data_IF_864948091300
#
_entry.id   IF_864948091300
#
_cell.length_a   1.000
_cell.length_b   1.000
_cell.length_c   1.000
_cell.angle_alpha   90.00
_cell.angle_beta   90.00
_cell.angle_gamma   90.00
#
_symmetry.space_group_name_H-M   'P 1'
#
loop_
_entity.id
_entity.type
_entity.pdbx_description
1 polymer ?
#
# COMPACT_ATOMS: atom_id res chain seq x y z
N UNK A 1 20.76 14.08 -3.04
CA UNK A 1 20.02 13.64 -1.86
C UNK A 1 21.06 12.45 -1.68
N UNK A 2 20.59 11.81 -0.24
CA UNK A 2 21.88 10.77 -0.06
C UNK A 2 21.50 9.34 -1.28
N UNK A 3 21.93 8.62 -1.80
CA UNK A 3 21.98 7.82 -3.08
C UNK A 3 21.45 5.86 -2.65
N UNK A 4 22.18 6.13 -1.35
CA UNK A 4 22.40 4.26 -1.06
C UNK A 4 22.78 4.80 0.85
N UNK A 5 22.42 3.61 1.45
CA UNK A 5 22.59 3.92 2.98
C UNK A 5 24.17 4.18 2.94
N UNK A 6 24.41 4.57 4.25
CA UNK A 6 25.95 4.97 4.94
C UNK A 6 26.74 3.74 5.33
N UNK A 7 25.37 2.70 6.01
CA UNK A 7 26.30 1.48 6.89
C UNK A 7 25.29 0.13 6.17
N UNK A 8 25.87 -0.82 6.25
CA UNK A 8 24.58 -2.10 5.92
C UNK A 8 24.38 -2.68 7.27
N UNK A 9 22.93 -2.87 7.24
CA UNK A 9 22.13 -3.76 7.96
C UNK A 9 22.34 -4.85 8.27
N UNK A 10 21.70 -5.23 9.47
CA UNK A 10 21.73 -6.98 9.51
C UNK A 10 20.90 -7.68 8.37
N UNK A 11 21.26 -9.04 8.11
CA UNK A 11 20.85 -9.57 7.13
C UNK A 11 19.44 -9.50 6.89
N UNK A 12 18.43 -9.32 5.97
CA UNK A 12 16.93 -9.26 5.15
C UNK A 12 16.96 -10.84 4.80
N UNK A 13 16.08 -11.32 5.55
CA UNK A 13 15.95 -12.86 4.51
C UNK A 13 14.62 -12.34 4.07
N UNK A 14 14.47 -12.96 2.66
CA UNK A 14 13.73 -12.80 1.60
C UNK A 14 12.05 -12.76 1.75
N UNK A 15 12.11 -13.92 2.21
CA UNK A 15 10.75 -14.51 3.20
C UNK A 15 10.16 -13.39 4.14
N UNK A 16 11.06 -13.02 4.94
CA UNK A 16 10.69 -11.73 6.03
C UNK A 16 10.02 -10.36 5.43
N UNK A 17 10.69 -10.16 4.25
CA UNK A 17 10.78 -8.53 3.83
C UNK A 17 9.00 -8.51 2.82
N UNK A 18 8.76 -9.94 2.40
CA UNK A 18 7.72 -9.86 2.01
C UNK A 18 5.89 -8.93 3.05
N UNK A 19 5.08 -8.26 1.91
CA UNK A 19 4.75 -7.73 2.65
C UNK A 19 3.76 -6.35 1.96
N UNK A 20 3.49 -5.43 2.85
CA UNK A 20 2.47 -4.62 2.05
C UNK A 20 3.72 -3.33 2.85
N UNK A 21 4.26 -2.55 2.27
CA UNK A 21 4.54 -1.42 3.15
C UNK A 21 4.01 0.25 3.19
N UNK A 22 3.82 1.29 3.37
CA UNK A 22 3.62 2.33 3.40
C UNK A 22 4.35 3.50 4.12
N UNK A 23 3.72 4.52 3.96
CA UNK A 23 3.95 5.94 4.29
C UNK A 23 2.93 6.42 5.55
N UNK A 24 1.58 5.46 5.13
CA UNK A 24 0.58 5.85 5.99
C UNK A 24 -0.17 6.78 4.98
N UNK A 25 0.15 7.30 3.56
CA UNK A 25 -0.38 8.53 2.65
C UNK A 25 0.09 8.19 1.49
N UNK A 26 1.05 7.83 1.32
CA UNK A 26 0.77 8.53 -0.39
C UNK A 26 1.93 7.37 -1.42
N UNK A 27 2.89 6.74 -0.47
CA UNK A 27 3.68 5.93 -0.63
C UNK A 27 3.38 3.85 -0.91
N UNK A 28 3.14 3.29 -1.22
CA UNK A 28 2.87 2.01 -1.51
C UNK A 28 3.91 0.88 -1.97
N UNK A 29 4.50 0.43 -1.29
CA UNK A 29 4.84 -0.90 -1.91
C UNK A 29 4.85 -2.64 -1.62
N UNK A 30 3.83 -2.94 -2.66
CA UNK A 30 3.84 -4.80 -2.02
C UNK A 30 5.34 -5.29 -2.77
N UNK A 31 6.27 -5.65 -1.80
CA UNK A 31 7.34 -7.31 -1.76
C UNK A 31 6.26 -8.57 -1.63
N UNK A 32 6.73 -9.21 -2.80
CA UNK A 32 5.79 -10.48 -3.64
C UNK A 32 6.90 -11.41 -4.10
N UNK A 33 7.06 -12.71 -3.53
CA UNK A 33 7.49 -14.01 -4.49
C UNK A 33 6.85 -14.14 -5.73
N UNK A 34 7.59 -14.35 -6.61
CA UNK A 34 7.32 -15.05 -8.15
C UNK A 34 8.52 -15.62 -8.27
N UNK A 35 8.07 -17.15 -8.75
CA UNK A 35 8.92 -18.42 -9.27
C UNK A 35 10.57 -17.82 -8.54
N UNK A 36 10.48 -17.91 -7.10
CA UNK A 36 11.86 -18.10 -6.25
C UNK A 36 12.12 -16.62 -6.40
N UNK A 37 11.79 -15.53 -6.58
CA UNK A 37 12.54 -14.43 -6.73
C UNK A 37 11.91 -13.26 -6.43
N UNK A 38 12.14 -12.16 -5.81
CA UNK A 38 11.87 -11.49 -5.10
C UNK A 38 11.14 -10.14 -6.22
N UNK A 39 9.88 -9.63 -5.85
CA UNK A 39 9.57 -8.50 -6.98
C UNK A 39 8.90 -7.75 -5.98
N UNK A 40 9.25 -6.04 -6.61
CA UNK A 40 8.61 -5.07 -6.06
C UNK A 40 7.19 -4.36 -7.17
N UNK A 41 6.05 -4.74 -6.44
CA UNK A 41 4.57 -4.20 -7.02
C UNK A 41 4.24 -2.89 -6.47
N UNK A 42 4.11 -1.89 -7.35
CA UNK A 42 3.59 -0.60 -7.47
C UNK A 42 2.11 -0.01 -8.26
N UNK A 43 1.38 0.54 -7.46
CA UNK A 43 0.28 1.01 -8.50
C UNK A 43 0.02 1.21 -10.08
N UNK A 44 -0.25 0.86 -11.08
CA UNK A 44 -0.13 1.73 -12.13
C UNK A 44 0.99 1.16 -12.60
N UNK A 45 1.89 0.43 -12.68
CA UNK A 45 3.41 0.05 -12.94
C UNK A 45 3.55 -1.64 -12.84
N UNK A 46 4.23 -1.97 -14.11
CA UNK A 46 4.80 -3.31 -13.74
C UNK A 46 5.12 -3.88 -12.67
N UNK A 47 5.01 -5.35 -12.50
CA UNK A 47 6.30 -5.90 -11.29
C UNK A 47 7.21 -5.71 -11.92
N UNK A 48 8.68 -5.56 -10.82
CA UNK A 48 10.09 -5.51 -11.08
C UNK A 48 10.61 -6.33 -10.41
N UNK A 49 10.84 -7.18 -10.95
CA UNK A 49 12.46 -7.97 -10.15
C UNK A 49 13.68 -7.70 -9.21
N UNK A 50 13.63 -7.53 -8.07
CA UNK A 50 14.70 -7.17 -7.24
C UNK A 50 15.82 -7.83 -7.44
N UNK A 51 17.36 -7.53 -7.48
CA UNK A 51 18.28 -7.95 -7.17
C UNK A 51 18.89 -7.66 -5.92
N UNK A 52 19.56 -8.33 -4.95
CA UNK A 52 20.54 -8.45 -3.73
C UNK A 52 21.65 -7.91 -4.56
N UNK A 53 22.11 -6.42 -3.64
CA UNK A 53 22.69 -6.00 -3.79
C UNK A 53 24.27 -5.81 -2.47
N UNK A 54 23.37 -6.01 -1.31
CA UNK A 54 23.88 -6.45 0.07
C UNK A 54 23.35 -6.91 0.46
N UNK A 55 23.93 -7.62 2.19
CA UNK A 55 22.89 -7.88 3.00
C UNK A 55 21.74 -7.54 3.53
N UNK A 56 20.91 -6.31 2.90
CA UNK A 56 19.61 -5.82 3.09
C UNK A 56 19.19 -4.21 2.20
N UNK A 57 20.18 -4.89 1.15
CA UNK A 57 20.03 -3.76 0.11
C UNK A 57 19.82 -4.37 -1.02
N UNK A 58 18.47 -4.05 -1.55
CA UNK A 58 18.53 -4.56 -2.72
C UNK A 58 18.19 -3.51 -3.99
N UNK A 59 18.22 -3.68 -5.24
CA UNK A 59 17.71 -2.98 -6.40
C UNK A 59 16.66 -2.78 -7.41
N UNK A 60 15.97 -3.11 -8.15
CA UNK A 60 15.64 -2.99 -9.40
C UNK A 60 16.34 -3.35 -10.51
N UNK A 61 15.79 -4.61 -11.24
CA UNK A 61 17.29 -5.35 -12.02
C UNK A 61 16.99 -4.49 -13.86
N UNK A 62 16.08 -3.87 -13.85
CA UNK A 62 16.24 -2.50 -14.77
C UNK A 62 16.41 -0.87 -14.50
N UNK A 63 16.90 -0.57 -13.06
CA UNK A 63 16.96 0.34 -12.33
C UNK A 63 18.01 -0.01 -10.89
N UNK A 64 19.04 0.43 -11.69
CA UNK A 64 20.42 -0.54 -10.29
C UNK A 64 20.58 0.87 -9.68
N UNK A 65 20.13 2.33 -10.13
CA UNK A 65 20.17 3.30 -8.87
C UNK A 65 19.67 3.68 -8.00
N UNK A 66 17.76 2.84 -8.04
CA UNK A 66 17.10 3.14 -7.11
C UNK A 66 17.26 1.72 -6.53
N UNK A 67 17.62 2.22 -5.20
CA UNK A 67 17.89 0.95 -3.77
C UNK A 67 17.15 1.17 -3.24
N UNK A 68 17.00 0.04 -2.35
CA UNK A 68 16.05 -0.12 -1.20
C UNK A 68 16.60 -1.10 -0.21
N UNK A 69 16.48 -0.54 1.16
CA UNK A 69 17.09 -1.00 1.92
C UNK A 69 16.34 -1.28 3.26
N UNK A 70 16.45 -2.59 3.83
CA UNK A 70 15.33 -3.69 4.42
C UNK A 70 15.93 -3.09 5.83
N UNK A 71 14.84 -2.61 7.01
CA UNK A 71 15.86 -3.18 8.49
C UNK A 71 14.67 -3.15 9.15
N UNK A 72 14.76 -3.86 10.25
CA UNK A 72 14.25 -4.27 11.70
C UNK A 72 13.94 -3.01 12.45
N UNK A 73 12.56 -2.31 12.70
CA UNK A 73 13.12 -1.04 13.62
C UNK A 73 12.77 -1.29 15.15
N UNK A 74 13.14 -0.53 15.66
CA UNK A 74 12.94 -0.92 17.42
C UNK A 74 11.93 -1.53 18.09
N UNK A 75 10.95 -1.29 16.81
CA UNK A 75 9.72 -1.68 18.00
C UNK A 75 8.87 -2.92 16.62
N UNK A 76 10.21 -4.17 16.12
CA UNK A 76 10.23 -4.94 15.85
C UNK A 76 9.19 -5.51 14.44
N UNK A 77 9.00 -3.97 13.63
CA UNK A 77 8.67 -3.90 12.41
C UNK A 77 9.75 -4.00 11.52
N UNK A 78 9.27 -4.16 9.96
CA UNK A 78 10.16 -4.47 8.99
C UNK A 78 9.60 -2.96 8.37
N UNK A 79 11.03 -1.76 8.23
CA UNK A 79 10.46 -0.91 7.17
C UNK A 79 11.89 -0.93 5.54
N UNK A 80 11.05 -0.45 4.71
CA UNK A 80 12.17 0.07 3.79
C UNK A 80 12.37 1.41 3.50
N UNK A 81 13.66 1.90 3.30
CA UNK A 81 14.21 2.61 2.82
C UNK A 81 14.62 2.81 1.72
N UNK A 82 14.01 3.26 0.36
CA UNK A 82 14.08 3.71 -0.90
C UNK A 82 14.95 5.02 -0.92
N UNK A 83 15.85 4.98 -2.13
CA UNK A 83 17.09 5.76 -2.29
C UNK A 83 17.08 6.14 -3.62
N UNK A 84 17.04 7.66 -4.40
CA UNK A 84 17.21 7.66 -5.42
C UNK A 84 17.97 9.03 -5.97
N UNK A 85 18.13 9.20 -7.05
CA UNK A 85 19.33 10.65 -7.41
C UNK A 85 17.84 11.82 -7.64
N UNK A 86 16.91 11.42 -8.08
CA UNK A 86 16.24 12.60 -7.88
C UNK A 86 14.92 12.93 -6.94
N UNK A 87 15.17 12.14 -5.86
CA UNK A 87 14.22 12.94 -4.66
C UNK A 87 15.21 12.21 -3.09
N UNK A 88 14.82 13.32 -2.34
CA UNK A 88 15.35 12.53 -0.44
C UNK A 88 14.83 11.10 -0.37
N UNK A 89 15.45 10.51 0.18
CA UNK A 89 15.30 8.78 0.70
C UNK A 89 14.12 8.79 1.72
N UNK A 90 13.46 7.82 1.89
CA UNK A 90 11.64 7.84 2.16
C UNK A 90 11.78 6.70 3.01
N UNK A 91 11.23 6.41 3.73
CA UNK A 91 10.93 5.23 4.34
C UNK A 91 9.65 4.76 4.76
N UNK A 92 8.72 3.49 4.40
CA UNK A 92 7.88 2.80 4.78
C UNK A 92 7.73 2.08 5.46
N UNK A 93 6.51 1.55 6.28
CA UNK A 93 6.56 0.48 6.88
C UNK A 93 5.73 -0.67 6.92
N UNK A 94 5.77 -1.67 7.20
CA UNK A 94 5.36 -2.98 6.60
C UNK A 94 4.05 -3.06 7.43
N UNK A 95 2.88 -3.10 6.81
CA UNK A 95 1.74 -2.83 7.51
C UNK A 95 1.33 -4.28 8.09
N UNK A 96 0.47 -4.63 8.97
CA UNK A 96 -0.20 -5.70 9.45
C UNK A 96 -1.29 -6.07 8.60
N UNK A 97 -1.09 -7.17 7.94
CA UNK A 97 -1.93 -7.89 7.08
C UNK A 97 -2.85 -8.44 7.79
N UNK A 98 -4.35 -7.91 7.65
CA UNK A 98 -5.82 -8.54 8.68
C UNK A 98 -5.29 -9.54 9.07
N UNK A 99 -5.45 -10.57 10.30
CA UNK A 99 -5.54 -11.49 10.59
C UNK A 99 -7.15 -12.31 10.01
N UNK A 100 -7.19 -13.40 10.74
CA UNK A 100 -8.38 -14.73 10.37
C UNK A 100 -9.76 -14.08 10.99
N UNK A 101 -9.52 -13.64 11.82
CA UNK A 101 -11.14 -12.91 12.93
C UNK A 101 -11.50 -11.53 12.04
N UNK A 102 -10.91 -11.02 11.11
CA UNK A 102 -11.04 -9.97 10.73
C UNK A 102 -12.04 -10.17 9.23
N UNK A 103 -13.41 -9.24 9.69
CA UNK A 103 -14.15 -9.28 9.11
C UNK A 103 -14.08 -8.35 7.68
N UNK A 104 -13.84 -9.33 6.86
CA UNK A 104 -13.70 -8.63 5.72
C UNK A 104 -15.01 -7.89 4.46
N UNK A 105 -16.16 -7.96 5.02
CA UNK A 105 -17.47 -7.53 4.62
C UNK A 105 -17.80 -6.17 4.79
N UNK A 106 -16.71 -5.57 5.99
CA UNK A 106 -16.61 -4.15 7.11
C UNK A 106 -16.92 -3.39 5.60
N UNK A 107 -15.81 -3.53 4.65
CA UNK A 107 -15.84 -2.77 3.83
C UNK A 107 -17.07 -2.59 2.56
N UNK A 108 -17.77 -3.90 2.49
CA UNK A 108 -19.00 -3.68 1.46
C UNK A 108 -20.23 -2.78 2.00
N UNK A 109 -20.40 -2.04 0.84
CA UNK A 109 -21.63 -0.91 0.89
C UNK A 109 -21.88 -0.21 -0.15
N UNK A 110 -22.78 0.76 -0.22
CA UNK A 110 -22.68 2.18 -1.26
C UNK A 110 -22.79 3.06 -0.36
N UNK A 111 -22.14 3.97 -0.49
CA UNK A 111 -21.35 5.49 -0.38
C UNK A 111 -21.49 6.81 -1.42
N UNK A 112 -22.32 8.03 -0.48
CA UNK A 112 -22.16 8.84 -1.24
C UNK A 112 -21.45 10.18 -0.76
N UNK A 113 -20.75 11.38 -2.08
CA UNK A 113 -20.18 12.21 -1.74
C UNK A 113 -21.19 13.25 -2.07
N UNK A 114 -22.09 13.79 -1.02
CA UNK A 114 -23.36 15.06 -1.41
C UNK A 114 -22.60 16.08 -1.98
N UNK A 115 -21.35 16.55 -1.87
CA UNK A 115 -20.86 17.69 -2.09
C UNK A 115 -20.80 17.60 -3.87
N UNK A 116 -20.37 16.36 -4.20
CA UNK A 116 -19.86 16.51 -5.71
C UNK A 116 -21.25 15.16 -6.52
N UNK A 117 -21.98 14.83 -5.64
CA UNK A 117 -22.50 13.77 -6.53
C UNK A 117 -21.94 12.59 -6.88
N UNK A 118 -21.31 12.14 -6.43
CA UNK A 118 -20.61 11.11 -6.81
C UNK A 118 -20.76 9.73 -5.83
N UNK A 119 -20.95 8.59 -6.39
CA UNK A 119 -21.86 6.93 -5.56
C UNK A 119 -20.59 6.73 -5.91
N UNK A 120 -19.95 5.43 -4.72
CA UNK A 120 -18.82 4.62 -4.50
C UNK A 120 -19.96 3.23 -4.38
N UNK A 121 -19.87 2.43 -5.09
CA UNK A 121 -20.03 0.99 -4.85
C UNK A 121 -18.75 -0.14 -4.06
N UNK A 122 -18.32 -0.84 -3.21
CA UNK A 122 -17.82 -1.06 -2.71
C UNK A 122 -18.13 -2.82 -2.49
N UNK A 123 -17.15 -4.21 -2.97
CA UNK A 123 -17.37 -5.21 -3.08
C UNK A 123 -16.44 -6.29 -2.97
N UNK A 124 -16.43 -7.08 -1.38
CA UNK A 124 -15.58 -7.66 -1.35
C UNK A 124 -15.63 -9.03 -2.69
N UNK A 125 -14.53 -9.51 -2.85
CA UNK A 125 -14.11 -10.87 -4.21
C UNK A 125 -13.38 -11.77 -3.42
N UNK A 126 -12.94 -11.82 -2.37
CA UNK A 126 -12.02 -12.83 -1.94
C UNK A 126 -10.52 -12.20 -1.48
N UNK A 127 -9.84 -13.18 -0.62
CA UNK A 127 -8.93 -12.75 0.26
C UNK A 127 -8.71 -11.04 0.55
N UNK A 128 -7.90 -10.48 -0.36
CA UNK A 128 -7.21 -9.00 -0.04
C UNK A 128 -8.14 -8.09 -0.65
N UNK A 129 -9.02 -8.53 -1.99
CA UNK A 129 -9.16 -7.94 -2.75
C UNK A 129 -10.74 -7.66 -2.90
N UNK A 130 -11.15 -6.81 -3.74
CA UNK A 130 -12.23 -5.67 -3.47
C UNK A 130 -12.89 -5.39 -5.19
N UNK A 131 -14.02 -5.24 -5.33
CA UNK A 131 -14.30 -4.51 -6.29
C UNK A 131 -14.79 -3.31 -6.16
N UNK A 132 -14.32 -2.07 -6.75
CA UNK A 132 -14.92 -1.01 -6.68
C UNK A 132 -15.59 -0.16 -7.71
N UNK A 133 -16.62 0.82 -7.89
CA UNK A 133 -17.17 1.13 -8.64
C UNK A 133 -17.37 2.64 -7.97
N UNK A 134 -16.98 3.69 -8.25
CA UNK A 134 -16.45 4.93 -8.45
C UNK A 134 -17.10 5.82 -9.51
N UNK A 135 -18.21 6.61 -9.57
CA UNK A 135 -19.32 6.94 -10.58
C UNK A 135 -19.17 5.74 -11.38
N UNK A 136 -20.55 6.47 -12.20
CA UNK A 136 -20.87 5.56 -13.50
C UNK A 136 -21.20 4.01 -13.44
N UNK A 137 -20.49 3.17 -14.24
CA UNK A 137 -20.43 1.28 -14.02
C UNK A 137 -19.11 0.56 -14.60
N UNK A 138 -17.59 1.72 -14.12
CA UNK A 138 -16.90 1.46 -14.37
C UNK A 138 -16.21 1.08 -12.99
N UNK A 139 -16.25 -0.91 -13.54
CA UNK A 139 -15.38 -1.36 -12.15
C UNK A 139 -13.86 -1.76 -12.20
N UNK A 140 -13.34 -1.24 -11.26
CA UNK A 140 -12.07 -1.39 -10.88
C UNK A 140 -11.62 -2.04 -9.39
N UNK A 141 -10.27 -2.74 -9.81
CA UNK A 141 -10.06 -3.95 -8.40
C UNK A 141 -9.59 -2.98 -7.41
N UNK A 142 -9.75 -3.40 -6.07
CA UNK A 142 -9.40 -2.52 -4.89
C UNK A 142 -8.53 -3.63 -4.10
N UNK A 143 -7.52 -3.26 -3.58
CA UNK A 143 -6.55 -4.24 -2.14
C UNK A 143 -6.80 -3.49 -1.29
N UNK A 144 -7.11 -4.29 -0.08
CA UNK A 144 -6.76 -4.28 1.40
C UNK A 144 -5.62 -4.35 1.86
N UNK A 145 -4.77 -2.69 1.74
CA UNK A 145 -3.21 -2.72 2.31
C UNK A 145 -3.15 -3.22 3.99
N UNK A 146 -4.58 -2.84 4.46
CA UNK A 146 -4.59 -2.92 6.23
C UNK A 146 -5.82 -2.70 6.98
N UNK A 147 -6.11 -3.47 8.00
CA UNK A 147 -7.78 -2.84 8.45
C UNK A 147 -8.81 -1.74 7.66
N UNK A 148 -7.81 -0.99 7.73
CA UNK A 148 -8.46 0.67 7.63
C UNK A 148 -8.44 1.30 6.84
N UNK A 149 -7.32 0.43 5.47
CA UNK A 149 -6.73 1.14 4.44
C UNK A 149 -6.94 0.36 3.17
N UNK A 150 -7.44 0.87 2.15
CA UNK A 150 -7.65 0.37 0.95
C UNK A 150 -7.41 1.04 -0.45
N UNK A 151 -6.94 0.78 -1.11
CA UNK A 151 -5.96 1.14 -2.12
C UNK A 151 -6.45 0.65 -3.76
N UNK A 152 -6.73 1.93 -4.39
CA UNK A 152 -7.69 1.32 -5.87
C UNK A 152 -7.46 2.44 -6.54
N UNK A 153 -7.05 2.28 -8.05
CA UNK A 153 -6.70 3.27 -8.94
C UNK A 153 -6.01 4.46 -8.57
N UNK A 154 -5.02 4.07 -7.68
CA UNK A 154 -3.87 5.20 -7.23
C UNK A 154 -4.55 5.75 -6.18
N UNK A 155 -5.80 5.55 -5.77
CA UNK A 155 -6.54 6.30 -4.79
C UNK A 155 -6.20 5.86 -3.72
N UNK A 156 -6.18 6.05 -2.22
CA UNK A 156 -6.04 5.09 -1.14
C UNK A 156 -7.81 5.85 -0.29
N UNK A 157 -8.33 4.81 0.17
CA UNK A 157 -9.39 5.02 0.84
C UNK A 157 -9.27 4.27 2.90
N UNK A 158 -9.42 5.71 3.24
CA UNK A 158 -9.64 5.48 4.66
C UNK A 158 -10.46 5.23 5.46
N UNK A 159 -10.83 4.38 6.00
CA UNK A 159 -12.29 3.63 6.82
C UNK A 159 -12.08 5.17 7.75
N UNK A 160 -13.08 5.98 8.17
CA UNK A 160 -13.37 6.06 9.59
C UNK A 160 -14.56 5.94 10.21
N UNK A 161 -14.12 5.85 11.57
CA UNK A 161 -15.20 5.49 12.32
C UNK A 161 -15.69 7.07 13.08
N UNK A 162 -17.12 7.22 12.92
CA UNK A 162 -17.94 8.56 13.43
C UNK A 162 -18.67 7.63 14.53
N UNK A 163 -18.42 8.28 15.64
CA UNK A 163 -19.16 7.61 16.99
C UNK A 163 -19.37 6.41 17.06
N UNK A 164 -20.37 5.65 17.41
CA UNK A 164 -20.50 4.08 17.65
C UNK A 164 -21.00 3.37 16.02
N UNK A 165 -21.26 4.03 15.49
CA UNK A 165 -22.24 2.96 14.39
C UNK A 165 -22.05 3.74 12.99
N UNK A 166 -21.72 4.78 12.75
CA UNK A 166 -21.43 5.31 11.39
C UNK A 166 -19.68 5.28 10.72
N UNK A 167 -19.34 4.45 10.03
CA UNK A 167 -18.59 4.45 9.11
C UNK A 167 -18.53 5.17 7.73
N UNK A 168 -17.45 6.07 7.53
CA UNK A 168 -17.72 7.02 6.47
C UNK A 168 -15.88 6.94 5.55
N UNK A 169 -16.28 6.76 4.58
CA UNK A 169 -14.16 6.85 4.10
C UNK A 169 -14.10 7.76 3.29
N UNK A 170 -12.54 7.93 3.66
CA UNK A 170 -11.88 9.19 3.17
C UNK A 170 -11.02 9.14 2.21
N UNK A 171 -11.23 9.48 1.08
CA UNK A 171 -10.41 9.20 -0.59
C UNK A 171 -9.58 10.05 -0.39
N UNK A 172 -8.58 9.79 -0.64
CA UNK A 172 -6.99 10.30 -0.98
C UNK A 172 -6.69 10.00 -2.13
N UNK A 173 -6.02 10.89 -2.97
CA UNK A 173 -5.01 10.57 -4.38
C UNK A 173 -3.94 11.70 -4.26
N UNK A 174 -3.10 11.88 -5.20
CA UNK A 174 -2.11 12.86 -5.54
C UNK A 174 -2.73 14.11 -5.78
N UNK A 175 -3.75 14.34 -6.05
CA UNK A 175 -4.75 15.77 -6.69
C UNK A 175 -6.10 16.02 -5.27
N UNK A 176 -6.41 15.04 -5.01
CA UNK A 176 -6.90 14.74 -4.01
C UNK A 176 -7.24 14.60 -2.53
N UNK A 177 -7.32 15.90 -1.57
CA UNK A 177 -7.28 15.82 -0.27
C UNK A 177 -8.56 15.64 0.36
N UNK A 178 -8.50 14.17 0.77
CA UNK A 178 -9.84 13.97 1.80
C UNK A 178 -11.42 14.50 1.51
N UNK A 179 -11.52 13.59 0.37
CA UNK A 179 -12.66 13.52 -0.09
C UNK A 179 -13.74 12.49 0.66
N UNK A 180 -14.72 13.46 1.58
CA UNK A 180 -15.78 12.62 2.31
C UNK A 180 -17.09 11.42 1.24
N UNK A 181 -16.85 10.36 1.21
CA UNK A 181 -18.11 9.51 1.29
C UNK A 181 -18.80 8.86 2.31
N UNK A 182 -20.10 9.27 2.39
CA UNK A 182 -21.25 8.56 3.84
C UNK A 182 -21.82 7.28 3.46
N UNK A 183 -21.48 6.68 4.12
CA UNK A 183 -22.62 5.11 3.28
C UNK A 183 -24.21 5.57 3.88
N UNK A 184 -24.85 4.82 2.80
CA UNK A 184 -25.96 5.05 2.43
C UNK A 184 -26.40 3.87 2.99
#
# INVERSE_FOLDING_TARGET
FLTRPVNEGKPALEKEIFGFYTDGDRFYFQFIQKDSALFLRRHGRNDVKLERESSNIFHQVNDPAFKQEFNLSQNGKWEVTAYYTSHAPYTLVREALPGPAYDFSKWNGQFKNGELDLEMKIKYQGNLTYSIILSGNDTTTGILLAPDRLLFDGYLLKRMSIGKRRTDLMLFGNRIRAVRFVRQ
#
